data_IF_561935234333
#
_entry.id   IF_561935234333
#
_cell.length_a   1.000
_cell.length_b   1.000
_cell.length_c   1.000
_cell.angle_alpha   90.00
_cell.angle_beta   90.00
_cell.angle_gamma   90.00
#
_symmetry.space_group_name_H-M   'P 1'
#
loop_
_entity.id
_entity.type
_entity.pdbx_description
1 polymer ?
#
# COMPACT_ATOMS: atom_id res chain seq x y z
N UNK A 1 -60.25 -14.89 -59.97
CA UNK A 1 -60.03 -15.04 -58.22
C UNK A 1 -58.77 -14.60 -57.83
N UNK A 2 -59.07 -13.56 -58.04
CA UNK A 2 -57.71 -12.83 -57.54
C UNK A 2 -57.60 -12.30 -55.99
N UNK A 3 -56.38 -13.10 -55.21
CA UNK A 3 -56.12 -13.14 -53.92
C UNK A 3 -55.06 -12.01 -53.87
N UNK A 4 -55.51 -10.92 -52.95
CA UNK A 4 -54.53 -9.34 -52.62
C UNK A 4 -54.21 -9.92 -51.53
N UNK A 5 -52.11 -10.06 -51.51
CA UNK A 5 -51.43 -10.44 -50.26
C UNK A 5 -51.49 -9.00 -49.69
N UNK A 6 -51.86 -8.59 -48.79
CA UNK A 6 -51.49 -7.69 -48.03
C UNK A 6 -50.37 -7.78 -46.74
N UNK A 7 -49.12 -7.30 -47.54
CA UNK A 7 -47.63 -6.96 -46.60
C UNK A 7 -47.68 -6.09 -45.66
N UNK A 8 -48.31 -6.18 -44.05
CA UNK A 8 -47.99 -5.61 -42.89
C UNK A 8 -46.71 -5.49 -42.86
N UNK A 9 -46.32 -4.25 -42.76
CA UNK A 9 -44.95 -3.56 -42.36
C UNK A 9 -45.08 -3.45 -40.76
N UNK A 10 -44.60 -3.83 -40.07
CA UNK A 10 -44.02 -3.58 -38.87
C UNK A 10 -42.98 -2.50 -38.44
N UNK A 11 -43.64 -1.98 -38.39
CA UNK A 11 -42.38 -0.87 -37.91
C UNK A 11 -42.38 -1.05 -36.39
N UNK A 12 -40.94 -1.52 -35.91
CA UNK A 12 -40.66 -1.59 -34.67
C UNK A 12 -39.71 -0.84 -33.83
N UNK A 13 -40.13 0.22 -33.17
CA UNK A 13 -39.54 1.37 -32.56
C UNK A 13 -38.06 0.49 -32.16
N UNK A 14 -37.10 1.31 -32.58
CA UNK A 14 -36.01 1.41 -32.21
C UNK A 14 -35.67 1.84 -31.09
N UNK A 15 -35.55 1.16 -29.85
CA UNK A 15 -35.21 1.83 -28.63
C UNK A 15 -33.83 2.20 -28.82
N UNK A 16 -33.94 3.47 -28.50
CA UNK A 16 -32.32 4.06 -28.24
C UNK A 16 -32.04 3.77 -26.83
N UNK A 17 -31.18 2.77 -26.78
CA UNK A 17 -30.44 2.87 -25.44
C UNK A 17 -29.75 4.26 -25.23
N UNK A 18 -29.84 4.92 -24.42
CA UNK A 18 -29.61 5.57 -23.98
C UNK A 18 -27.76 5.66 -23.40
N UNK A 19 -26.58 6.41 -23.94
CA UNK A 19 -25.42 5.66 -23.73
C UNK A 19 -25.15 5.94 -22.26
N UNK A 20 -25.02 5.23 -21.32
CA UNK A 20 -24.70 5.62 -19.87
C UNK A 20 -23.45 6.95 -19.66
N UNK A 21 -24.05 8.14 -19.45
CA UNK A 21 -23.09 9.05 -19.08
C UNK A 21 -21.37 8.48 -18.85
N UNK A 22 -20.29 8.86 -19.69
CA UNK A 22 -19.12 8.75 -19.72
C UNK A 22 -18.65 9.82 -18.59
N UNK A 23 -18.49 8.35 -17.73
CA UNK A 23 -17.83 8.59 -16.22
C UNK A 23 -16.15 9.05 -16.21
N UNK A 24 -15.58 9.98 -16.13
CA UNK A 24 -14.08 10.89 -16.21
C UNK A 24 -13.64 10.89 -14.86
N UNK A 25 -12.61 9.97 -14.04
CA UNK A 25 -11.95 10.09 -12.75
C UNK A 25 -10.35 11.05 -13.11
N UNK A 26 -10.18 12.57 -12.44
CA UNK A 26 -8.88 13.08 -12.17
C UNK A 26 -8.44 12.93 -11.09
N UNK A 27 -6.85 13.10 -10.54
CA UNK A 27 -6.03 13.10 -9.52
C UNK A 27 -6.03 14.44 -9.66
N UNK A 28 -6.65 15.65 -8.48
CA UNK A 28 -6.90 17.16 -8.51
C UNK A 28 -5.46 17.11 -7.33
N UNK A 29 -4.64 18.12 -7.77
CA UNK A 29 -3.62 18.30 -6.70
C UNK A 29 -3.85 20.03 -6.28
N UNK A 30 -4.01 20.29 -5.61
CA UNK A 30 -4.74 21.69 -4.64
C UNK A 30 -3.25 22.07 -3.98
N UNK A 31 -2.70 23.14 -4.21
CA UNK A 31 -1.79 24.10 -3.29
C UNK A 31 -2.39 24.83 -2.58
N UNK A 32 -1.99 24.03 -1.18
CA UNK A 32 -2.49 24.75 -0.05
C UNK A 32 -1.42 25.20 0.42
N UNK A 33 -1.10 26.35 -0.03
CA UNK A 33 -0.04 27.43 0.27
C UNK A 33 1.21 26.62 0.36
N UNK A 34 1.71 26.23 -0.94
CA UNK A 34 2.92 25.22 -0.98
C UNK A 34 2.95 23.63 -0.57
N UNK A 35 1.63 23.86 0.11
CA UNK A 35 1.56 21.99 0.41
C UNK A 35 0.56 21.47 -0.59
N UNK A 36 0.92 20.42 -1.00
CA UNK A 36 -0.19 20.28 -2.45
C UNK A 36 -1.13 19.14 -1.48
N UNK A 37 -2.42 18.93 -1.48
CA UNK A 37 -3.28 17.98 -1.05
C UNK A 37 -3.68 17.31 -2.57
N UNK A 38 -3.74 16.09 -2.72
CA UNK A 38 -4.48 14.87 -3.65
C UNK A 38 -5.65 14.84 -3.32
N UNK A 39 -6.47 14.82 -4.90
CA UNK A 39 -7.60 14.61 -4.58
C UNK A 39 -8.18 13.97 -5.09
N UNK A 40 -9.53 13.09 -5.13
CA UNK A 40 -10.06 12.45 -6.46
C UNK A 40 -11.30 13.15 -6.87
N UNK A 41 -11.24 13.11 -8.06
CA UNK A 41 -12.40 14.29 -8.75
C UNK A 41 -12.64 12.75 -10.04
N UNK A 42 -14.44 12.65 -9.76
CA UNK A 42 -15.19 11.88 -10.46
C UNK A 42 -16.14 12.45 -11.31
N UNK A 43 -16.17 12.83 -12.64
CA UNK A 43 -17.01 13.67 -13.81
C UNK A 43 -17.94 12.63 -14.45
N UNK A 44 -19.27 12.96 -14.25
CA UNK A 44 -20.18 12.73 -15.37
C UNK A 44 -20.90 13.28 -15.89
N UNK A 45 -20.93 13.68 -17.37
CA UNK A 45 -21.35 14.78 -18.09
C UNK A 45 -22.51 14.11 -18.92
N UNK A 46 -23.33 15.55 -18.94
CA UNK A 46 -24.86 15.14 -19.35
C UNK A 46 -24.97 16.39 -20.54
N UNK A 47 -24.42 16.42 -21.72
CA UNK A 47 -24.10 17.57 -22.48
C UNK A 47 -23.19 18.61 -21.74
N UNK A 48 -23.98 19.98 -21.67
CA UNK A 48 -22.73 21.41 -20.26
C UNK A 48 -22.87 20.83 -19.22
N UNK A 49 -23.54 19.99 -18.59
CA UNK A 49 -23.84 19.50 -17.23
C UNK A 49 -23.17 18.92 -16.72
N UNK A 50 -22.66 18.87 -15.56
CA UNK A 50 -21.29 17.96 -15.26
C UNK A 50 -22.39 17.77 -13.49
N UNK A 51 -21.83 16.57 -13.26
CA UNK A 51 -22.30 16.04 -11.88
C UNK A 51 -20.91 15.07 -11.55
N UNK A 52 -21.10 14.55 -9.98
CA UNK A 52 -19.64 13.87 -9.42
C UNK A 52 -19.88 13.78 -8.38
N UNK A 53 -18.19 13.80 -8.09
CA UNK A 53 -18.10 13.71 -6.88
C UNK A 53 -16.24 13.91 -6.67
N UNK A 54 -16.29 14.82 -5.59
CA UNK A 54 -15.15 15.52 -5.20
C UNK A 54 -14.68 15.27 -3.77
N UNK A 55 -13.38 13.84 -3.99
CA UNK A 55 -13.40 13.66 -2.03
C UNK A 55 -14.34 13.18 -1.64
N UNK A 56 -15.10 12.52 -2.28
CA UNK A 56 -16.14 11.50 -1.66
C UNK A 56 -17.45 12.74 -1.76
N UNK A 57 -17.31 13.99 -1.69
CA UNK A 57 -18.73 14.80 -1.53
C UNK A 57 -18.89 15.72 -3.09
N UNK A 58 -20.53 15.78 -3.23
CA UNK A 58 -21.22 15.81 -4.23
C UNK A 58 -20.89 16.80 -5.19
N UNK A 59 -20.72 17.52 -6.39
CA UNK A 59 -20.42 18.48 -7.13
C UNK A 59 -21.74 18.60 -8.36
N UNK A 60 -22.13 19.58 -8.57
CA UNK A 60 -22.50 20.08 -9.76
C UNK A 60 -21.67 21.27 -10.54
N UNK A 61 -22.16 21.51 -11.85
CA UNK A 61 -21.00 22.63 -12.44
C UNK A 61 -21.19 22.20 -13.73
N UNK A 62 -20.60 22.92 -14.87
CA UNK A 62 -20.89 23.14 -16.37
C UNK A 62 -19.30 23.15 -16.90
N UNK A 63 -19.95 22.21 -17.88
CA UNK A 63 -18.13 22.52 -18.97
C UNK A 63 -18.61 22.90 -20.67
N UNK A 64 -18.01 24.10 -20.76
CA UNK A 64 -18.44 25.12 -22.66
C UNK A 64 -17.27 24.26 -23.07
N UNK A 65 -16.98 23.74 -24.00
CA UNK A 65 -15.67 23.47 -24.35
C UNK A 65 -14.45 23.00 -23.55
N UNK A 66 -13.66 23.48 -23.67
CA UNK A 66 -12.03 23.47 -22.91
C UNK A 66 -12.62 24.08 -21.26
N UNK A 67 -13.40 25.18 -20.75
CA UNK A 67 -13.64 25.66 -19.94
C UNK A 67 -14.62 24.57 -18.74
N UNK A 68 -14.00 24.66 -17.86
CA UNK A 68 -14.90 23.77 -16.77
C UNK A 68 -14.70 24.75 -15.36
N UNK A 69 -16.52 24.37 -15.15
CA UNK A 69 -16.20 25.16 -13.56
C UNK A 69 -17.28 24.15 -13.09
N UNK A 70 -17.26 23.59 -11.87
CA UNK A 70 -18.24 23.07 -10.73
C UNK A 70 -18.03 23.82 -9.54
N UNK A 71 -18.75 23.45 -8.29
CA UNK A 71 -19.20 23.79 -6.68
C UNK A 71 -19.03 22.40 -6.03
N UNK A 72 -18.14 22.09 -4.97
CA UNK A 72 -18.49 20.74 -4.48
C UNK A 72 -19.38 21.24 -3.44
N UNK A 73 -20.11 20.59 -2.36
CA UNK A 73 -20.75 20.75 -1.15
C UNK A 73 -20.41 19.82 -0.30
N UNK A 74 -19.55 20.23 0.67
CA UNK A 74 -19.24 19.25 2.03
C UNK A 74 -20.50 18.70 2.94
N UNK A 75 -20.31 17.80 4.06
CA UNK A 75 -21.40 17.76 4.36
C UNK A 75 -21.76 18.56 6.00
N UNK A 76 -20.92 19.68 5.94
CA UNK A 76 -20.84 21.18 6.69
C UNK A 76 -21.77 21.93 5.91
N UNK A 77 -21.91 21.42 4.48
CA UNK A 77 -22.48 22.75 3.44
C UNK A 77 -21.65 24.02 3.51
N UNK A 78 -20.24 23.69 3.61
CA UNK A 78 -19.07 24.63 2.83
C UNK A 78 -19.13 24.47 1.87
N UNK A 79 -18.92 25.22 0.74
CA UNK A 79 -18.53 25.26 -0.82
C UNK A 79 -17.36 25.37 -1.06
N UNK A 80 -16.72 25.01 -2.06
CA UNK A 80 -15.57 25.09 -2.86
C UNK A 80 -15.89 25.57 -4.67
N UNK A 81 -15.47 26.37 -5.10
CA UNK A 81 -15.32 26.66 -6.41
C UNK A 81 -14.44 26.84 -7.06
N UNK A 82 -14.32 25.32 -8.26
CA UNK A 82 -13.13 25.24 -9.22
C UNK A 82 -13.60 25.82 -10.41
N UNK A 83 -12.57 26.41 -11.24
CA UNK A 83 -12.97 27.10 -12.58
C UNK A 83 -11.25 26.68 -12.94
N UNK A 84 -11.62 26.09 -14.51
CA UNK A 84 -10.20 25.87 -15.14
C UNK A 84 -10.62 25.72 -16.43
N UNK A 85 -9.03 25.34 -17.06
CA UNK A 85 -9.54 24.89 -18.16
C UNK A 85 -8.72 23.67 -18.79
N UNK A 86 -9.44 22.33 -19.45
CA UNK A 86 -9.34 20.85 -19.62
C UNK A 86 -8.14 21.02 -20.83
N UNK A 87 -6.96 20.46 -21.19
CA UNK A 87 -6.25 20.04 -22.63
C UNK A 87 -6.17 18.68 -22.05
N UNK A 88 -6.57 17.80 -23.13
CA UNK A 88 -6.23 17.01 -23.20
C UNK A 88 -6.26 15.61 -21.89
N UNK A 89 -5.81 15.14 -21.41
CA UNK A 89 -5.51 14.42 -19.94
C UNK A 89 -4.85 15.26 -18.73
N UNK A 90 -4.96 17.01 -19.21
CA UNK A 90 -4.23 17.99 -18.08
C UNK A 90 -5.84 18.75 -18.05
N UNK A 91 -6.12 19.12 -16.39
CA UNK A 91 -7.10 20.27 -16.10
C UNK A 91 -5.86 21.15 -15.16
N UNK A 92 -5.84 22.71 -15.71
CA UNK A 92 -5.96 23.83 -14.64
C UNK A 92 -6.47 24.90 -14.36
N UNK A 93 -6.02 25.04 -13.37
CA UNK A 93 -7.10 26.38 -12.89
C UNK A 93 -6.92 26.93 -11.68
N UNK A 94 -7.90 27.17 -10.82
CA UNK A 94 -7.86 28.36 -9.29
C UNK A 94 -9.48 27.28 -8.91
N UNK A 95 -8.92 27.13 -7.84
CA UNK A 95 -10.10 27.04 -6.58
C UNK A 95 -10.54 27.75 -5.08
N UNK A 96 -11.80 27.90 -5.24
CA UNK A 96 -11.85 29.05 -4.06
C UNK A 96 -12.37 28.05 -3.17
N UNK A 97 -11.79 28.16 -1.52
CA UNK A 97 -11.87 27.44 -0.39
C UNK A 97 -12.27 28.46 0.42
N UNK A 98 -13.36 27.84 1.39
CA UNK A 98 -13.50 29.09 2.72
C UNK A 98 -12.29 29.04 3.17
N UNK A 99 -11.94 29.74 4.24
CA UNK A 99 -11.21 30.07 5.21
C UNK A 99 -11.48 29.28 6.19
N UNK A 100 -10.74 27.75 6.54
CA UNK A 100 -10.61 27.31 8.07
C UNK A 100 -10.60 28.16 9.47
N UNK A 101 -10.32 29.23 9.32
CA UNK A 101 -9.95 30.11 10.57
C UNK A 101 -11.27 31.20 10.62
N UNK A 102 -11.75 31.78 9.76
CA UNK A 102 -12.65 32.88 9.12
C UNK A 102 -13.97 32.60 8.29
N UNK A 103 -15.04 31.82 8.44
CA UNK A 103 -15.93 31.24 7.26
C UNK A 103 -16.38 31.96 6.22
N UNK A 104 -15.86 33.68 6.96
CA UNK A 104 -16.60 34.78 6.10
C UNK A 104 -15.77 35.29 5.26
N UNK A 105 -14.55 34.24 5.10
CA UNK A 105 -13.43 34.89 4.07
C UNK A 105 -13.37 33.34 3.00
N UNK A 106 -12.95 33.88 1.96
CA UNK A 106 -12.07 32.86 1.15
C UNK A 106 -10.84 33.03 0.69
N UNK A 107 -10.32 31.24 0.22
CA UNK A 107 -8.66 31.53 -0.35
C UNK A 107 -9.01 31.11 -1.45
N UNK A 108 -7.93 31.37 -2.64
CA UNK A 108 -8.02 30.79 -3.98
C UNK A 108 -6.43 30.38 -3.75
N UNK A 109 -6.58 28.76 -4.32
CA UNK A 109 -5.76 28.15 -4.58
C UNK A 109 -5.12 27.83 -5.90
N UNK A 110 -3.97 27.78 -6.30
CA UNK A 110 -3.86 26.91 -7.76
C UNK A 110 -4.08 25.22 -7.64
N UNK A 111 -4.73 24.75 -8.39
CA UNK A 111 -4.74 23.53 -9.01
C UNK A 111 -4.58 23.19 -10.39
N UNK A 112 -3.50 21.92 -10.70
CA UNK A 112 -3.64 20.95 -11.67
C UNK A 112 -4.38 19.35 -11.00
N UNK A 113 -5.15 19.06 -12.85
CA UNK A 113 -5.40 17.77 -12.52
C UNK A 113 -4.76 16.34 -13.75
N UNK A 114 -4.52 15.44 -13.37
CA UNK A 114 -4.81 14.72 -14.59
C UNK A 114 -5.65 13.35 -14.65
N UNK A 115 -6.07 13.26 -15.95
CA UNK A 115 -6.75 12.14 -16.15
C UNK A 115 -6.37 10.89 -15.97
N UNK A 116 -6.95 10.09 -15.05
CA UNK A 116 -7.11 8.81 -15.27
C UNK A 116 -7.48 7.95 -16.53
N UNK A 117 -6.84 6.83 -16.41
CA UNK A 117 -6.99 6.25 -18.03
C UNK A 117 -8.61 5.27 -17.82
N UNK A 118 -9.39 5.19 -18.13
CA UNK A 118 -10.42 4.43 -18.25
C UNK A 118 -10.47 2.94 -18.01
N UNK A 119 -11.46 2.44 -17.39
CA UNK A 119 -10.92 0.80 -16.70
C UNK A 119 -10.66 0.45 -18.27
N UNK A 120 -9.80 -0.85 -18.33
CA UNK A 120 -9.81 -1.21 -19.59
C UNK A 120 -11.09 -2.21 -19.23
N UNK A 121 -11.21 -2.79 -20.67
CA UNK A 121 -12.29 -3.99 -20.38
C UNK A 121 -11.57 -5.41 -21.26
N UNK A 122 -12.82 -6.30 -20.30
CA UNK A 122 -11.65 -7.72 -20.20
C UNK A 122 -11.32 -7.97 -18.81
N UNK A 123 -10.86 -9.28 -18.64
CA UNK A 123 -10.29 -9.66 -17.81
C UNK A 123 -9.18 -8.83 -16.95
N UNK A 124 -8.63 -9.15 -15.73
CA UNK A 124 -7.41 -8.68 -15.14
C UNK A 124 -6.19 -8.94 -15.80
N UNK A 125 -5.45 -7.64 -15.70
CA UNK A 125 -4.25 -7.90 -16.58
C UNK A 125 -3.03 -8.35 -15.88
N UNK A 126 -1.87 -9.18 -16.51
CA UNK A 126 -0.29 -9.08 -15.97
C UNK A 126 0.19 -8.09 -16.79
N UNK A 127 0.93 -7.48 -15.96
CA UNK A 127 1.39 -6.41 -16.01
C UNK A 127 3.16 -6.80 -15.66
N UNK A 128 3.78 -6.90 -16.45
CA UNK A 128 5.24 -6.68 -16.65
C UNK A 128 6.15 -5.46 -16.78
N UNK A 129 6.30 -5.06 -15.23
CA UNK A 129 7.21 -3.95 -15.02
C UNK A 129 9.10 -3.99 -14.64
N UNK A 130 9.81 -3.44 -15.20
CA UNK A 130 11.09 -3.52 -15.32
C UNK A 130 11.14 -1.78 -14.69
N UNK A 131 11.53 -1.80 -13.72
CA UNK A 131 12.05 -0.97 -12.71
C UNK A 131 13.87 -0.19 -13.60
N UNK A 132 13.07 1.29 -14.44
CA UNK A 132 14.47 1.74 -14.10
C UNK A 132 14.50 3.37 -13.16
N UNK A 133 13.79 3.29 -12.12
CA UNK A 133 14.39 4.46 -10.80
C UNK A 133 13.49 3.72 -9.80
N UNK A 134 13.79 3.84 -8.26
CA UNK A 134 13.80 3.73 -7.50
C UNK A 134 13.59 4.81 -6.23
N UNK A 135 12.95 4.88 -5.33
CA UNK A 135 12.67 5.77 -4.02
C UNK A 135 13.20 5.33 -3.00
N UNK A 136 13.94 6.27 -2.28
CA UNK A 136 14.41 6.33 -0.71
C UNK A 136 13.61 7.19 0.10
N UNK A 137 12.17 7.21 -0.68
CA UNK A 137 11.19 8.08 0.04
C UNK A 137 9.86 7.27 -0.38
N UNK A 138 8.96 7.18 0.69
CA UNK A 138 7.13 6.93 0.87
C UNK A 138 6.86 8.18 0.56
N UNK A 139 6.36 8.71 -0.40
CA UNK A 139 6.18 10.10 -1.03
C UNK A 139 4.61 10.02 -1.75
N UNK A 140 4.01 10.72 -1.34
CA UNK A 140 2.20 11.31 -2.53
C UNK A 140 3.34 12.35 -3.66
N UNK A 141 4.08 12.26 -3.59
CA UNK A 141 4.67 13.67 -5.12
C UNK A 141 5.26 13.05 -5.82
N UNK A 142 5.79 11.65 -5.35
CA UNK A 142 6.33 11.05 -6.71
C UNK A 142 5.17 10.69 -7.98
N UNK A 143 5.80 10.65 -9.02
CA UNK A 143 5.21 10.47 -10.06
C UNK A 143 4.49 9.05 -10.41
N UNK A 144 3.50 8.01 -10.14
CA UNK A 144 3.08 6.77 -9.97
C UNK A 144 4.22 6.20 -11.50
N UNK A 145 4.52 4.96 -11.43
CA UNK A 145 5.53 4.30 -12.23
C UNK A 145 4.38 3.31 -13.47
N UNK A 146 3.31 3.25 -13.17
CA UNK A 146 2.52 2.47 -13.37
C UNK A 146 1.09 2.57 -12.93
N UNK A 147 0.02 2.77 -13.77
CA UNK A 147 -1.70 2.50 -13.00
C UNK A 147 -1.80 0.89 -12.85
N UNK A 148 -2.58 0.44 -12.27
CA UNK A 148 -2.87 -0.84 -12.45
C UNK A 148 -4.58 -0.86 -11.79
N UNK A 149 -5.38 -2.15 -11.72
CA UNK A 149 -6.83 -2.18 -11.51
C UNK A 149 -6.74 -3.49 -10.41
N UNK A 150 -7.89 -2.66 -9.47
CA UNK A 150 -8.22 -4.19 -8.65
C UNK A 150 -8.34 -5.43 -9.87
N UNK A 151 -7.98 -6.70 -8.80
CA UNK A 151 -7.70 -7.79 -9.91
C UNK A 151 -6.10 -8.07 -10.66
N UNK A 152 -5.87 -6.67 -11.00
CA UNK A 152 -4.36 -6.89 -11.94
C UNK A 152 -3.26 -7.67 -11.12
N UNK A 153 -2.76 -8.26 -11.89
CA UNK A 153 -1.16 -8.71 -11.29
C UNK A 153 0.39 -7.88 -11.62
N UNK A 154 1.14 -7.59 -11.21
CA UNK A 154 2.34 -6.93 -11.02
C UNK A 154 3.49 -8.20 -11.02
N UNK A 155 4.67 -8.24 -12.16
CA UNK A 155 5.65 -8.95 -12.19
C UNK A 155 6.59 -7.50 -12.21
N UNK A 156 7.64 -8.35 -11.28
CA UNK A 156 9.10 -6.85 -11.00
C UNK A 156 9.72 -7.71 -10.32
N UNK A 157 10.78 -6.76 -10.35
CA UNK A 157 11.72 -6.57 -9.76
C UNK A 157 11.93 -5.94 -8.16
N UNK A 158 12.80 -6.12 -7.04
CA UNK A 158 13.48 -5.16 -6.22
C UNK A 158 14.85 -5.03 -6.38
N UNK A 159 15.45 -4.16 -5.57
CA UNK A 159 17.05 -3.93 -5.17
C UNK A 159 17.17 -4.26 -3.97
N UNK A 160 17.98 -4.73 -3.33
CA UNK A 160 18.61 -4.78 -1.89
C UNK A 160 18.49 -3.67 -0.81
N UNK A 161 18.66 -3.95 -0.02
CA UNK A 161 18.95 -2.38 0.76
C UNK A 161 20.00 -1.31 0.58
N UNK A 162 20.86 -1.67 0.17
CA UNK A 162 22.36 -1.38 -0.24
C UNK A 162 21.99 -0.64 -1.78
N UNK A 163 20.85 -1.20 -2.32
CA UNK A 163 20.43 -0.61 -3.83
C UNK A 163 21.10 -0.78 -4.53
N UNK A 164 21.48 -2.63 -4.74
CA UNK A 164 22.21 -3.77 -5.72
C UNK A 164 20.93 -4.50 -6.01
N UNK A 165 21.03 -4.65 -7.64
CA UNK A 165 20.23 -5.61 -8.07
C UNK A 165 20.43 -6.92 -8.21
N UNK A 166 19.93 -7.82 -8.77
CA UNK A 166 20.42 -9.16 -9.25
C UNK A 166 22.03 -9.28 -9.61
N UNK A 167 22.48 -8.35 -10.14
CA UNK A 167 23.75 -8.77 -10.63
C UNK A 167 25.19 -8.41 -9.77
N UNK A 168 24.49 -7.89 -8.29
CA UNK A 168 25.46 -7.17 -7.78
C UNK A 168 26.19 -5.80 -8.37
N UNK A 169 25.27 -5.09 -8.62
CA UNK A 169 25.58 -3.60 -9.45
C UNK A 169 24.90 -2.48 -8.88
N UNK A 170 25.07 -1.74 -7.93
CA UNK A 170 24.17 -0.40 -7.37
C UNK A 170 23.70 -0.07 -8.65
N UNK A 171 22.50 0.56 -8.42
CA UNK A 171 21.30 1.36 -9.07
C UNK A 171 20.78 2.65 -8.33
N UNK A 172 20.69 2.24 -7.08
CA UNK A 172 20.34 3.28 -6.29
C UNK A 172 21.29 3.92 -5.17
N UNK A 173 20.76 4.75 -4.60
CA UNK A 173 21.12 5.08 -3.01
C UNK A 173 20.99 3.68 -1.91
N UNK A 174 22.05 4.01 -0.94
CA UNK A 174 21.87 2.89 0.17
C UNK A 174 20.56 3.49 0.85
N UNK A 175 19.70 2.57 1.70
CA UNK A 175 18.65 3.12 2.45
C UNK A 175 17.30 2.66 2.31
N UNK A 176 17.54 0.79 1.88
CA UNK A 176 15.70 0.73 1.18
C UNK A 176 15.52 1.17 0.06
N UNK A 177 16.10 0.98 -1.25
CA UNK A 177 15.34 1.62 -2.27
C UNK A 177 13.99 0.63 -2.54
N UNK A 178 13.05 1.42 -2.93
CA UNK A 178 11.33 0.96 -3.10
C UNK A 178 11.38 0.97 -4.57
N UNK A 179 10.99 0.24 -5.24
CA UNK A 179 9.42 0.05 -6.70
C UNK A 179 8.68 0.61 -6.73
N UNK A 180 8.22 1.59 -7.57
CA UNK A 180 6.55 2.19 -7.17
C UNK A 180 6.95 3.74 -7.12
N UNK A 181 6.42 4.57 -7.32
CA UNK A 181 4.63 3.39 -6.68
C UNK A 181 4.06 3.54 -7.91
N UNK A 182 3.40 2.54 -7.40
CA UNK A 182 2.03 1.93 -8.42
C UNK A 182 1.07 2.53 -7.64
N UNK A 183 0.19 2.85 -8.77
CA UNK A 183 -0.96 3.88 -8.76
C UNK A 183 -2.24 3.03 -8.82
N UNK A 184 -2.61 2.35 -7.79
CA UNK A 184 -3.98 1.52 -7.64
C UNK A 184 -5.56 1.97 -7.93
N UNK A 185 -5.58 2.14 -9.25
CA UNK A 185 -7.25 2.69 -10.16
C UNK A 185 -8.36 2.36 -8.87
N UNK A 186 -9.24 3.13 -8.32
CA UNK A 186 -10.30 3.13 -7.40
C UNK A 186 -10.18 3.19 -6.02
N UNK A 187 -8.66 2.97 -5.74
CA UNK A 187 -8.05 3.17 -4.30
C UNK A 187 -8.33 4.62 -3.71
N UNK A 188 -9.02 5.16 -2.88
CA UNK A 188 -9.46 6.34 -2.35
C UNK A 188 -8.73 6.45 -1.07
N UNK A 189 -8.89 8.01 -0.39
CA UNK A 189 -8.26 7.67 0.94
C UNK A 189 -9.34 7.40 2.23
N UNK A 190 -9.25 6.42 3.04
CA UNK A 190 -10.28 5.29 3.77
C UNK A 190 -10.87 4.59 3.28
N UNK A 191 -10.56 3.54 1.67
CA UNK A 191 -10.46 2.34 1.96
C UNK A 191 -9.01 1.53 2.19
N UNK A 192 -8.78 0.10 2.18
CA UNK A 192 -7.95 -0.67 2.24
C UNK A 192 -7.12 -1.33 1.23
N UNK A 193 -6.44 -1.09 1.06
CA UNK A 193 -5.35 -1.80 -0.40
C UNK A 193 -5.24 -2.80 0.24
N UNK A 194 -5.24 -3.90 -0.88
CA UNK A 194 -5.40 -5.77 -0.46
C UNK A 194 -4.05 -6.34 -1.63
N UNK A 195 -2.98 -6.44 -0.88
CA UNK A 195 -1.96 -6.69 -1.86
C UNK A 195 -1.84 -8.29 -1.60
N UNK A 196 -2.01 -9.21 -2.51
CA UNK A 196 -1.85 -10.74 -2.11
C UNK A 196 -0.47 -10.81 -3.39
N UNK A 197 0.71 -11.54 -2.01
CA UNK A 197 2.18 -11.76 -2.73
C UNK A 197 2.03 -13.50 -3.20
N UNK A 198 2.12 -12.99 -4.58
CA UNK A 198 1.48 -14.46 -5.19
C UNK A 198 3.06 -15.07 -5.22
N UNK A 199 4.28 -14.55 -5.76
CA UNK A 199 5.44 -15.37 -5.75
C UNK A 199 6.99 -14.48 -5.46
N UNK A 200 7.36 -14.64 -4.36
CA UNK A 200 8.55 -13.94 -4.05
C UNK A 200 9.87 -15.40 -4.56
N UNK A 201 10.67 -14.88 -5.52
CA UNK A 201 12.02 -15.52 -5.49
C UNK A 201 13.20 -14.63 -6.07
N UNK A 202 14.01 -15.42 -5.23
CA UNK A 202 15.81 -15.03 -5.27
C UNK A 202 15.92 -14.65 -6.61
N UNK A 203 16.33 -13.89 -7.06
CA UNK A 203 17.20 -14.05 -8.33
C UNK A 203 18.85 -13.44 -8.35
N UNK A 204 19.46 -13.59 -6.91
CA UNK A 204 20.89 -14.25 -7.22
C UNK A 204 20.96 -15.24 -6.08
N UNK A 205 22.66 -15.62 -6.43
CA UNK A 205 22.75 -16.57 -5.07
C UNK A 205 23.92 -16.24 -3.87
N UNK A 206 23.57 -14.83 -3.53
CA UNK A 206 24.42 -14.48 -1.93
C UNK A 206 23.83 -13.24 -1.33
N UNK A 207 23.75 -12.97 -0.28
CA UNK A 207 22.97 -12.44 0.67
C UNK A 207 24.43 -11.81 1.56
N UNK A 208 23.93 -10.13 1.82
CA UNK A 208 24.22 -9.55 3.08
C UNK A 208 23.91 -9.50 4.19
N UNK A 209 24.64 -9.93 4.67
CA UNK A 209 24.08 -8.75 6.63
C UNK A 209 25.25 -8.47 7.68
N UNK A 210 25.10 -7.92 8.64
CA UNK A 210 26.73 -7.65 9.56
C UNK A 210 26.33 -8.85 10.43
N UNK A 211 27.84 -9.10 11.63
CA UNK A 211 28.03 -9.63 12.72
C UNK A 211 27.59 -8.57 14.01
N UNK A 212 26.28 -7.85 14.32
CA UNK A 212 25.92 -7.18 15.38
C UNK A 212 24.44 -7.67 15.73
N UNK A 213 24.50 -6.92 16.65
CA UNK A 213 23.48 -7.27 17.81
C UNK A 213 22.88 -5.87 17.77
N UNK A 214 21.86 -5.72 17.73
CA UNK A 214 20.74 -3.72 18.05
C UNK A 214 21.01 -3.74 18.88
N UNK A 215 21.37 -2.70 19.61
CA UNK A 215 21.40 -1.94 20.73
C UNK A 215 20.01 -2.09 21.66
N UNK A 216 18.60 -2.29 20.82
CA UNK A 216 17.54 -2.27 21.62
C UNK A 216 17.22 -3.83 22.40
N UNK A 217 18.42 -4.87 22.11
CA UNK A 217 18.10 -6.05 22.28
C UNK A 217 19.47 -6.17 22.59
N UNK A 218 19.99 -5.36 23.61
CA UNK A 218 21.45 -5.50 24.37
C UNK A 218 20.78 -5.27 25.62
N UNK A 219 21.33 -5.36 26.98
CA UNK A 219 21.51 -5.01 27.92
C UNK A 219 23.22 -4.31 27.85
N UNK A 220 23.07 -3.68 29.21
CA UNK A 220 24.25 -2.88 29.64
C UNK A 220 25.72 -4.13 29.12
N UNK A 221 25.61 -5.29 30.17
CA UNK A 221 27.12 -6.46 30.17
C UNK A 221 27.15 -6.61 28.71
N UNK A 222 26.54 -7.15 27.89
CA UNK A 222 26.28 -7.83 26.27
C UNK A 222 26.94 -6.33 25.54
N UNK A 223 26.35 -5.34 25.87
CA UNK A 223 26.57 -4.04 25.00
C UNK A 223 28.01 -3.86 25.07
N UNK A 224 28.97 -3.88 26.09
CA UNK A 224 29.95 -3.92 26.75
C UNK A 224 30.99 -4.57 25.83
N UNK A 225 30.69 -5.88 25.54
CA UNK A 225 31.28 -7.14 24.54
C UNK A 225 30.76 -6.83 23.13
N UNK A 226 29.77 -5.47 22.79
CA UNK A 226 29.53 -5.85 21.20
C UNK A 226 30.16 -5.04 20.80
N UNK A 227 31.25 -3.95 21.02
CA UNK A 227 31.46 -2.14 20.74
C UNK A 227 32.20 -2.76 19.28
N UNK A 228 32.80 -4.25 19.13
CA UNK A 228 33.66 -4.38 17.98
C UNK A 228 33.15 -5.47 16.60
N UNK A 229 31.86 -5.75 16.88
CA UNK A 229 30.57 -5.95 16.09
C UNK A 229 30.33 -4.82 14.70
N UNK A 230 29.37 -5.40 13.84
CA UNK A 230 29.10 -4.13 12.68
C UNK A 230 29.37 -4.99 11.70
N UNK A 231 30.58 -5.83 11.09
CA UNK A 231 31.37 -6.09 10.16
C UNK A 231 30.62 -6.78 9.29
N UNK A 232 30.52 -6.61 7.62
CA UNK A 232 29.60 -6.88 6.87
C UNK A 232 29.75 -8.48 6.96
N UNK A 233 28.97 -9.71 6.76
CA UNK A 233 28.63 -10.95 6.17
C UNK A 233 28.00 -11.28 5.27
N UNK A 234 29.16 -11.85 4.16
CA UNK A 234 28.68 -12.32 3.07
C UNK A 234 27.90 -13.64 2.88
N UNK A 235 26.79 -13.93 3.18
CA UNK A 235 26.41 -15.51 2.80
C UNK A 235 25.93 -15.65 1.14
N UNK A 236 26.08 -16.85 1.24
CA UNK A 236 25.95 -17.92 0.03
C UNK A 236 24.45 -18.82 -0.05
N UNK A 237 23.85 -18.24 -0.84
CA UNK A 237 22.45 -18.79 -1.43
C UNK A 237 22.27 -20.33 -1.90
N UNK A 238 22.14 -21.11 -1.02
CA UNK A 238 22.21 -22.74 -2.25
C UNK A 238 20.27 -22.47 -2.15
N UNK A 239 20.53 -22.02 -3.66
CA UNK A 239 19.03 -21.78 -4.25
C UNK A 239 17.55 -23.28 -4.38
N UNK A 240 18.55 -24.45 -4.90
CA UNK A 240 18.99 -25.86 -4.96
C UNK A 240 18.39 -26.47 -3.58
N UNK A 241 19.03 -26.59 -2.76
CA UNK A 241 18.41 -26.53 -1.32
C UNK A 241 18.02 -25.67 -0.85
N UNK A 242 17.33 -24.90 -0.97
CA UNK A 242 16.45 -23.91 -0.35
C UNK A 242 17.27 -23.24 1.24
N UNK A 243 18.89 -23.49 1.18
CA UNK A 243 19.35 -23.11 2.14
C UNK A 243 20.31 -21.56 2.27
N UNK A 244 20.96 -21.22 3.01
CA UNK A 244 21.86 -20.03 3.28
C UNK A 244 22.97 -20.26 4.38
N UNK A 245 24.32 -19.99 4.05
CA UNK A 245 25.79 -20.31 5.01
C UNK A 245 26.34 -18.97 4.67
N UNK A 246 26.76 -18.46 5.64
CA UNK A 246 27.89 -17.58 5.71
C UNK A 246 29.07 -18.09 4.71
N UNK A 247 29.75 -17.40 3.54
CA UNK A 247 30.17 -17.72 2.48
C UNK A 247 31.94 -17.98 2.98
N UNK A 248 32.46 -17.11 4.63
CA UNK A 248 33.78 -17.42 5.16
C UNK A 248 33.13 -17.72 6.43
N UNK A 249 32.93 -19.04 6.58
CA UNK A 249 32.34 -19.16 8.24
C UNK A 249 33.66 -19.03 8.94
N UNK A 250 33.55 -19.30 10.28
CA UNK A 250 34.34 -19.84 11.58
C UNK A 250 34.97 -21.39 11.48
N UNK A 251 35.60 -21.82 12.10
CA UNK A 251 35.32 -23.23 12.30
C UNK A 251 33.81 -23.71 13.10
N UNK A 252 33.80 -22.77 14.03
CA UNK A 252 32.56 -23.41 14.84
C UNK A 252 31.47 -23.24 13.84
N UNK A 253 31.14 -22.17 13.17
CA UNK A 253 29.97 -22.49 12.17
C UNK A 253 29.80 -22.62 11.01
N UNK A 254 31.01 -23.61 10.62
CA UNK A 254 31.33 -24.49 9.57
C UNK A 254 29.86 -25.08 8.92
N UNK A 255 29.23 -25.69 9.82
CA UNK A 255 28.02 -26.84 9.14
C UNK A 255 26.53 -25.89 9.66
N UNK A 256 26.88 -24.39 9.70
CA UNK A 256 25.99 -23.55 10.19
C UNK A 256 24.95 -22.90 8.93
N UNK A 257 23.55 -23.57 8.85
CA UNK A 257 22.73 -23.23 7.83
C UNK A 257 21.54 -22.87 8.30
N UNK A 258 20.66 -21.50 7.46
CA UNK A 258 19.46 -21.48 7.86
C UNK A 258 18.54 -21.66 6.85
N UNK A 259 17.42 -21.90 6.47
CA UNK A 259 16.21 -22.59 5.83
C UNK A 259 15.67 -21.09 4.92
N UNK A 260 16.14 -20.60 3.36
CA UNK A 260 15.36 -19.52 2.64
C UNK A 260 13.71 -19.42 3.04
N UNK A 261 13.90 -18.35 3.33
CA UNK A 261 11.89 -17.97 3.54
C UNK A 261 12.17 -16.57 2.60
N UNK A 262 11.85 -15.91 1.74
CA UNK A 262 11.98 -15.18 1.05
C UNK A 262 10.62 -14.51 1.26
N UNK A 263 11.08 -13.13 2.04
CA UNK A 263 10.29 -12.05 2.03
C UNK A 263 10.70 -10.63 1.88
N UNK A 264 9.41 -9.84 1.92
CA UNK A 264 9.77 -7.99 1.73
C UNK A 264 9.83 -7.32 3.03
N UNK A 265 10.73 -6.56 3.01
CA UNK A 265 11.22 -5.93 4.38
C UNK A 265 10.57 -4.76 4.53
N UNK A 266 10.08 -3.88 3.10
CA UNK A 266 9.70 -2.93 2.60
C UNK A 266 8.45 -2.98 1.99
N UNK A 267 7.20 -2.58 2.43
CA UNK A 267 5.87 -2.65 1.98
C UNK A 267 5.03 -1.76 2.38
N UNK A 268 5.00 -0.32 1.44
CA UNK A 268 4.40 0.75 2.20
C UNK A 268 2.48 1.29 1.05
N UNK A 269 1.80 2.15 1.43
CA UNK A 269 1.31 3.31 0.78
C UNK A 269 1.81 4.49 1.16
N UNK A 270 1.42 5.72 -0.15
CA UNK A 270 2.06 6.86 0.38
C UNK A 270 1.50 7.34 2.02
N UNK A 271 1.60 8.24 2.73
CA UNK A 271 1.61 8.40 3.71
C UNK A 271 0.32 9.64 3.33
N UNK A 272 -0.44 10.13 4.85
CA UNK A 272 -1.57 10.72 4.62
C UNK A 272 -1.47 12.01 4.02
N UNK A 273 -1.88 13.01 3.93
CA UNK A 273 -2.25 14.47 4.12
C UNK A 273 -1.36 15.07 4.97
N UNK A 274 -0.47 16.23 4.38
CA UNK A 274 0.27 16.78 5.51
C UNK A 274 1.56 16.21 6.19
N UNK A 275 1.58 14.90 5.89
CA UNK A 275 3.05 14.21 6.21
C UNK A 275 3.82 14.61 5.09
N UNK A 276 5.27 15.05 5.30
CA UNK A 276 6.47 15.16 4.64
C UNK A 276 6.66 14.02 4.12
N UNK A 277 7.75 13.26 3.16
CA UNK A 277 7.99 12.52 2.54
C UNK A 277 8.53 11.78 3.41
N UNK A 278 8.94 10.78 3.97
CA UNK A 278 9.58 9.61 4.98
C UNK A 278 10.13 8.69 4.32
N UNK A 279 11.37 8.93 5.31
CA UNK A 279 12.31 7.59 4.63
C UNK A 279 11.91 6.59 4.39
N UNK A 280 12.51 5.63 3.88
CA UNK A 280 11.97 4.01 3.41
C UNK A 280 12.53 3.54 4.41
N UNK A 281 13.52 3.76 5.22
CA UNK A 281 13.81 3.02 6.52
C UNK A 281 12.65 3.27 7.53
N UNK A 282 11.67 4.31 7.30
CA UNK A 282 10.55 4.24 8.80
C UNK A 282 9.26 3.65 8.45
N UNK A 283 8.68 3.12 9.45
CA UNK A 283 7.68 2.74 9.21
C UNK A 283 6.17 3.24 10.11
N UNK A 284 5.12 2.56 9.88
CA UNK A 284 3.91 3.17 10.13
C UNK A 284 2.82 2.59 10.42
N UNK A 285 1.40 3.20 10.37
CA UNK A 285 0.08 2.94 9.87
C UNK A 285 0.19 2.57 8.33
N UNK A 286 1.14 3.19 7.40
CA UNK A 286 1.22 2.79 6.05
C UNK A 286 1.80 1.84 5.52
N UNK A 287 2.31 0.92 6.59
CA UNK A 287 3.02 -0.15 6.29
C UNK A 287 4.77 0.03 6.54
N UNK A 288 5.58 0.59 5.56
CA UNK A 288 7.46 0.78 5.46
C UNK A 288 7.81 -0.24 5.68
N UNK A 289 9.34 0.20 6.37
CA UNK A 289 9.95 -0.81 6.27
C UNK A 289 9.68 -1.59 8.01
N UNK A 290 8.80 -2.89 7.47
CA UNK A 290 8.03 -3.52 8.87
C UNK A 290 9.05 -4.32 9.31
N UNK A 291 9.74 -4.98 8.40
CA UNK A 291 11.44 -5.73 8.32
C UNK A 291 9.94 -7.04 9.37
N UNK A 292 9.15 -7.44 8.64
CA UNK A 292 7.94 -8.54 9.46
C UNK A 292 8.23 -10.04 8.52
N UNK A 293 8.93 -11.09 9.07
CA UNK A 293 9.02 -11.89 8.52
C UNK A 293 7.79 -13.22 7.62
N UNK A 294 6.82 -12.54 7.93
CA UNK A 294 5.20 -13.22 7.52
C UNK A 294 4.84 -12.57 6.57
N UNK A 295 5.46 -11.29 5.87
CA UNK A 295 5.38 -10.44 4.61
C UNK A 295 6.11 -11.19 3.58
N UNK A 296 5.56 -12.62 3.06
CA UNK A 296 5.94 -13.96 2.35
C UNK A 296 5.52 -14.17 1.40
N UNK A 297 6.09 -15.08 0.76
CA UNK A 297 4.67 -15.78 -0.86
C UNK A 297 3.30 -16.18 -0.13
N UNK A 298 2.39 -16.26 -0.38
CA UNK A 298 1.01 -16.94 0.10
C UNK A 298 0.47 -15.68 0.34
N UNK A 299 0.87 -15.17 1.61
CA UNK A 299 0.03 -14.37 2.05
C UNK A 299 -0.20 -12.96 1.48
N UNK A 300 -1.07 -12.48 2.15
CA UNK A 300 -2.45 -11.21 1.91
C UNK A 300 -1.55 -9.89 2.85
N UNK A 301 -1.27 -8.82 2.44
CA UNK A 301 -0.89 -7.56 3.28
C UNK A 301 -2.03 -6.87 3.14
N UNK A 302 -3.11 -6.19 4.10
CA UNK A 302 -3.72 -5.10 3.64
C UNK A 302 -3.22 -3.30 4.97
N UNK A 303 -3.02 -2.69 3.86
CA UNK A 303 -2.82 -1.39 4.23
C UNK A 303 -3.63 0.05 4.25
N UNK A 304 -4.14 0.66 4.86
CA UNK A 304 -4.78 1.65 5.05
C UNK A 304 -4.52 3.42 3.95
N UNK A 305 -5.41 3.10 3.18
CA UNK A 305 -5.04 4.25 1.84
C UNK A 305 -5.44 5.05 2.33
N UNK A 306 -3.86 6.11 2.22
CA UNK A 306 -4.29 7.96 2.53
C UNK A 306 -4.15 8.88 1.62
N UNK A 307 -3.80 8.47 0.58
CA UNK A 307 -3.83 9.22 -0.86
C UNK A 307 -4.56 8.46 -2.18
N UNK A 308 -4.96 9.42 -2.65
CA UNK A 308 -5.85 8.27 -4.04
C UNK A 308 -4.72 7.99 -4.86
N UNK A 309 -4.85 6.27 -5.43
CA UNK A 309 -4.49 5.32 -5.80
C UNK A 309 -3.74 4.54 -4.61
N UNK A 310 -3.83 4.83 -3.69
CA UNK A 310 -2.53 4.30 -2.54
C UNK A 310 -0.96 4.56 -2.57
N UNK A 311 -0.81 4.59 -3.70
CA UNK A 311 0.75 4.92 -4.36
C UNK A 311 2.02 3.77 -3.81
N UNK A 312 1.56 2.63 -4.09
CA UNK A 312 1.87 1.40 -3.30
C UNK A 312 3.54 0.89 -3.78
N UNK A 313 4.04 0.92 -2.63
CA UNK A 313 5.67 0.87 -3.02
C UNK A 313 5.96 -0.22 -1.98
N UNK A 314 7.25 -0.88 -2.80
CA UNK A 314 7.23 -2.56 -2.94
C UNK A 314 9.12 -2.74 -2.82
N UNK A 315 9.86 -2.91 -1.91
CA UNK A 315 11.39 -3.33 -2.20
C UNK A 315 11.57 -4.10 -0.59
N UNK A 316 13.25 -3.89 -0.17
CA UNK A 316 13.85 -4.38 0.91
C UNK A 316 13.94 -5.97 0.79
N UNK A 317 13.96 -6.50 0.12
CA UNK A 317 14.26 -7.81 -0.08
C UNK A 317 14.90 -8.78 0.78
N UNK A 318 14.46 -9.53 1.78
CA UNK A 318 15.43 -10.82 2.48
C UNK A 318 15.46 -11.95 1.82
N UNK A 319 16.55 -12.89 1.60
CA UNK A 319 16.33 -14.33 1.42
C UNK A 319 16.49 -14.97 2.87
N UNK A 320 16.16 -14.37 4.37
CA UNK A 320 15.74 -15.05 5.42
C UNK A 320 15.87 -13.83 6.85
N UNK A 321 15.21 -13.68 7.48
CA UNK A 321 14.84 -13.32 8.78
C UNK A 321 14.56 -13.95 10.12
N UNK A 322 15.50 -13.62 10.98
CA UNK A 322 15.03 -14.18 11.78
C UNK A 322 13.92 -13.29 12.75
N UNK A 323 13.00 -13.54 14.13
CA UNK A 323 12.11 -12.66 14.63
C UNK A 323 13.17 -11.62 15.27
N UNK A 324 12.37 -9.89 15.20
CA UNK A 324 13.25 -9.04 15.21
C UNK A 324 14.34 -8.66 15.04
N UNK A 325 14.88 -9.02 13.87
CA UNK A 325 16.14 -8.55 12.76
C UNK A 325 17.10 -8.71 13.87
N UNK A 326 17.56 -8.93 14.97
CA UNK A 326 18.33 -8.77 15.81
C UNK A 326 20.12 -8.05 15.29
N UNK A 327 20.21 -8.44 13.99
CA UNK A 327 21.62 -8.23 13.52
C UNK A 327 21.55 -7.15 12.38
N UNK A 328 20.96 -6.15 12.30
CA UNK A 328 20.37 -4.59 12.25
C UNK A 328 20.29 -4.63 10.60
N UNK A 329 20.84 -5.87 10.15
CA UNK A 329 20.25 -6.28 8.82
C UNK A 329 20.31 -7.93 8.88
N UNK A 330 18.80 -7.99 8.16
CA UNK A 330 18.66 -9.57 7.75
C UNK A 330 19.09 -9.96 6.43
N UNK A 331 19.06 -11.38 5.73
CA UNK A 331 19.80 -11.55 4.81
C UNK A 331 19.44 -10.92 3.63
N UNK A 332 20.00 -9.48 3.17
CA UNK A 332 19.87 -8.74 2.30
C UNK A 332 19.72 -8.63 0.98
N UNK A 333 19.20 -8.95 0.11
CA UNK A 333 18.98 -9.70 -1.56
C UNK A 333 18.33 -8.92 -2.15
N UNK A 334 18.57 -9.35 -3.61
CA UNK A 334 17.52 -8.96 -4.52
C UNK A 334 16.54 -9.98 -4.95
N UNK A 335 15.36 -9.55 -5.03
CA UNK A 335 14.10 -10.78 -5.72
C UNK A 335 13.17 -10.21 -6.78
N UNK A 336 12.51 -11.36 -7.55
CA UNK A 336 11.55 -11.07 -8.66
C UNK A 336 10.50 -11.45 -7.69
N UNK A 337 9.76 -10.40 -7.93
CA UNK A 337 8.42 -10.13 -7.09
C UNK A 337 6.96 -10.52 -7.98
N UNK A 338 5.74 -10.87 -7.63
CA UNK A 338 4.61 -11.17 -8.07
C UNK A 338 3.98 -10.76 -7.34
N UNK A 339 2.68 -9.98 -7.44
CA UNK A 339 1.64 -9.54 -6.42
C UNK A 339 0.11 -9.21 -7.24
N UNK A 340 -0.52 -9.16 -6.47
CA UNK A 340 -2.22 -9.11 -7.07
C UNK A 340 -2.56 -8.09 -5.94
N UNK A 341 -2.84 -6.62 -6.81
CA UNK A 341 -3.93 -5.58 -5.35
C UNK A 341 -5.11 -5.65 -5.51
N UNK A 342 -5.89 -5.46 -4.53
CA UNK A 342 -7.59 -5.55 -4.52
C UNK A 342 -7.96 -4.02 -3.74
N UNK A 343 -9.34 -3.60 -4.09
CA UNK A 343 -9.35 -2.70 -2.83
C UNK A 343 -10.80 -2.81 -1.90
N UNK A 344 -11.00 -2.50 -1.10
CA UNK A 344 -12.18 -3.14 0.17
C UNK A 344 -12.83 -1.31 0.24
N UNK A 345 -13.65 -1.71 -0.51
CA UNK A 345 -14.70 -0.21 -0.25
C UNK A 345 -15.82 -0.12 1.44
N UNK A 346 -15.98 1.03 1.71
CA UNK A 346 -16.91 1.19 2.68
C UNK A 346 -17.01 0.44 4.01
N UNK A 347 -15.89 -0.40 4.29
CA UNK A 347 -15.17 -0.50 5.61
C UNK A 347 -14.20 0.35 6.20
N UNK A 348 -14.30 0.43 7.13
CA UNK A 348 -13.29 1.29 8.03
C UNK A 348 -11.84 0.59 7.99
N UNK A 349 -11.01 1.33 7.00
CA UNK A 349 -9.43 0.56 6.96
C UNK A 349 -8.73 0.00 8.36
N UNK A 350 -7.89 -0.79 8.37
CA UNK A 350 -6.81 -1.36 9.25
C UNK A 350 -6.15 0.06 10.39
N UNK A 351 -5.99 -0.12 11.21
CA UNK A 351 -5.78 0.91 12.40
C UNK A 351 -3.78 0.86 12.30
N UNK A 352 -3.99 -0.17 11.61
CA UNK A 352 -2.20 -0.58 12.08
C UNK A 352 -2.31 -1.67 10.27
N UNK A 353 -0.81 -1.87 9.70
CA UNK A 353 -0.86 -3.11 9.06
C UNK A 353 -1.18 -4.30 9.22
N UNK A 354 -2.28 -5.01 8.58
CA UNK A 354 -2.22 -6.51 8.62
C UNK A 354 -1.71 -7.51 7.71
N UNK A 355 -1.03 -8.43 8.19
CA UNK A 355 -1.11 -9.43 7.14
C UNK A 355 -1.78 -10.94 7.94
N UNK A 356 -2.23 -11.33 6.15
CA UNK A 356 -3.67 -12.83 6.30
C UNK A 356 -2.49 -13.89 6.10
N UNK A 357 -2.40 -15.07 6.62
CA UNK A 357 -2.01 -16.26 6.04
C UNK A 357 -3.07 -17.19 5.90
N UNK A 358 -3.05 -18.22 5.66
CA UNK A 358 -3.67 -19.60 5.53
C UNK A 358 -4.30 -19.82 6.40
N UNK A 359 -3.21 -19.69 7.73
CA UNK A 359 -3.53 -20.20 9.51
C UNK A 359 -3.38 -18.92 10.11
N UNK A 360 -3.39 -17.84 9.64
CA UNK A 360 -2.81 -16.75 10.97
C UNK A 360 -3.65 -15.52 10.37
N UNK A 361 -4.20 -15.27 11.54
CA UNK A 361 -4.25 -13.57 11.62
C UNK A 361 -3.42 -12.47 12.06
N UNK A 362 -2.68 -11.37 11.56
CA UNK A 362 -1.51 -11.15 12.23
C UNK A 362 -2.02 -9.44 11.87
N UNK A 363 -1.56 -8.70 13.09
CA UNK A 363 -1.88 -7.42 13.61
C UNK A 363 -0.50 -6.57 14.00
N UNK A 364 -0.48 -5.71 12.82
CA UNK A 364 1.50 -5.45 12.82
C UNK A 364 1.13 -3.96 13.61
N UNK A 365 1.56 -4.35 15.17
CA UNK A 365 2.01 -2.41 15.59
C UNK A 365 3.06 -2.22 15.84
N UNK A 366 3.70 -1.20 15.23
CA UNK A 366 4.88 0.00 15.09
C UNK A 366 4.76 0.73 16.13
N UNK A 367 5.79 1.17 16.71
CA UNK A 367 6.07 2.79 17.54
C UNK A 367 7.55 2.93 18.15
N UNK A 368 7.85 3.84 18.78
CA UNK A 368 8.98 4.29 19.42
C UNK A 368 9.42 3.09 20.86
N UNK A 369 8.45 2.50 21.43
CA UNK A 369 9.33 1.12 21.91
C UNK A 369 8.05 0.41 22.06
N UNK A 370 8.44 -1.11 22.20
CA UNK A 370 8.05 -2.60 22.32
C UNK A 370 6.55 -2.22 22.85
N UNK A 371 6.58 -1.99 24.37
CA UNK A 371 5.18 -1.42 24.57
C UNK A 371 3.79 -0.53 23.73
N UNK A 372 4.64 0.19 23.45
CA UNK A 372 3.62 1.58 22.13
C UNK A 372 3.23 0.20 20.86
N UNK A 373 3.96 -0.39 20.30
CA UNK A 373 4.01 -1.55 19.21
C UNK A 373 2.60 -3.03 19.87
N UNK A 374 3.25 -3.16 21.06
CA UNK A 374 2.58 -3.82 21.47
C UNK A 374 0.52 -3.61 21.67
N UNK A 375 0.40 -2.38 22.15
CA UNK A 375 -0.63 -2.11 22.37
C UNK A 375 -1.24 -1.42 21.29
N UNK A 376 -0.85 -1.10 19.82
CA UNK A 376 -0.98 -0.65 18.84
C UNK A 376 -0.95 -2.43 18.12
N UNK A 377 -0.63 -3.00 18.30
CA UNK A 377 -1.11 -4.63 17.51
C UNK A 377 -2.14 -5.38 18.42
N UNK A 378 -2.22 -4.52 19.29
CA UNK A 378 -3.54 -5.71 20.10
C UNK A 378 -4.91 -4.94 19.71
N UNK A 379 -4.84 -3.55 20.01
CA UNK A 379 -6.28 -2.86 18.75
C UNK A 379 -6.09 -2.86 17.36
N UNK A 380 -5.28 -3.27 16.82
CA UNK A 380 -5.11 -3.73 15.20
C UNK A 380 -5.66 -5.16 15.29
N UNK A 381 -5.50 -6.01 16.18
CA UNK A 381 -6.62 -7.10 16.67
C UNK A 381 -7.79 -7.25 16.64
N UNK A 382 -8.18 -6.62 17.73
CA UNK A 382 -9.19 -6.06 18.56
C UNK A 382 -10.01 -5.58 16.95
N UNK A 383 -9.66 -4.51 17.01
CA UNK A 383 -10.60 -4.09 15.22
C UNK A 383 -10.95 -5.11 14.27
N UNK A 384 -10.08 -6.35 14.16
CA UNK A 384 -9.97 -6.83 13.17
C UNK A 384 -11.32 -7.98 13.72
N UNK A 385 -11.04 -8.31 14.64
CA UNK A 385 -11.78 -9.35 15.37
C UNK A 385 -13.57 -9.02 15.20
N UNK A 386 -13.66 -7.61 15.72
CA UNK A 386 -15.08 -6.72 15.82
C UNK A 386 -15.22 -6.46 14.27
N UNK A 387 -14.34 -6.24 13.06
CA UNK A 387 -15.09 -6.34 11.63
C UNK A 387 -15.40 -7.50 11.32
N UNK A 388 -14.50 -8.32 11.38
CA UNK A 388 -14.70 -9.64 10.41
C UNK A 388 -15.42 -10.71 11.30
N UNK A 389 -15.66 -10.61 12.47
CA UNK A 389 -16.68 -11.73 13.48
C UNK A 389 -17.30 -11.42 14.19
N UNK A 390 -17.69 -9.49 14.36
CA UNK A 390 -19.28 -8.85 14.96
C UNK A 390 -18.34 -9.05 16.39
N UNK A 391 -17.54 -9.66 17.12
CA UNK A 391 -17.00 -9.65 18.27
C UNK A 391 -16.72 -8.14 19.00
N UNK A 392 -17.31 -8.35 20.09
CA UNK A 392 -17.41 -7.12 21.34
C UNK A 392 -15.81 -6.71 22.04
N UNK A 393 -15.60 -5.84 22.69
CA UNK A 393 -14.41 -6.06 23.05
C UNK A 393 -14.12 -6.70 24.47
N UNK A 394 -15.18 -7.48 25.29
CA UNK A 394 -15.32 -8.20 25.97
C UNK A 394 -15.04 -9.81 25.53
N UNK A 395 -15.51 -10.27 24.44
CA UNK A 395 -15.85 -11.19 23.77
C UNK A 395 -13.93 -11.21 22.93
N UNK A 396 -13.60 -10.09 22.67
CA UNK A 396 -12.18 -9.91 22.03
C UNK A 396 -11.04 -10.38 22.96
N UNK A 397 -11.67 -9.62 24.30
CA UNK A 397 -10.30 -9.88 25.54
C UNK A 397 -10.46 -11.59 25.99
N UNK A 398 -11.14 -12.00 25.98
CA UNK A 398 -11.50 -13.00 26.20
C UNK A 398 -10.58 -14.30 25.01
N UNK A 399 -10.91 -13.84 23.78
CA UNK A 399 -10.06 -14.86 22.48
C UNK A 399 -9.07 -14.28 22.51
N UNK A 400 -8.58 -13.20 23.20
CA UNK A 400 -6.87 -12.24 22.93
C UNK A 400 -6.38 -13.25 23.99
N UNK A 401 -6.97 -13.05 25.38
CA UNK A 401 -6.28 -13.69 26.65
C UNK A 401 -6.17 -15.29 26.89
N UNK A 402 -7.01 -15.50 25.85
CA UNK A 402 -6.31 -17.29 25.86
C UNK A 402 -5.82 -17.82 24.72
N UNK A 403 -5.31 -17.22 23.95
CA UNK A 403 -5.04 -17.60 22.18
C UNK A 403 -3.85 -16.63 21.17
N UNK A 404 -3.71 -15.46 21.67
CA UNK A 404 -2.93 -14.43 20.93
C UNK A 404 -1.11 -15.04 21.01
N UNK A 405 -0.82 -14.55 20.53
CA UNK A 405 0.84 -14.95 20.39
C UNK A 405 1.32 -13.74 19.80
N UNK A 406 2.48 -13.17 20.72
CA UNK A 406 3.26 -11.72 20.53
C UNK A 406 4.47 -12.12 20.23
N UNK A 407 4.65 -11.53 18.78
CA UNK A 407 6.03 -11.94 18.39
C UNK A 407 6.94 -10.49 18.06
N UNK A 408 7.99 -10.38 18.14
CA UNK A 408 9.02 -9.36 17.85
C UNK A 408 9.30 -9.07 16.58
N UNK A 409 8.45 -7.94 15.87
CA UNK A 409 8.53 -8.05 14.34
C UNK A 409 9.74 -7.19 13.72
N UNK A 410 10.13 -6.47 14.43
CA UNK A 410 11.26 -5.50 13.84
C UNK A 410 12.33 -5.15 15.29
N UNK A 411 13.48 -4.71 15.38
CA UNK A 411 14.32 -4.13 16.68
C UNK A 411 15.12 -3.16 16.16
N UNK A 412 15.45 -3.40 14.72
CA UNK A 412 16.19 -3.01 13.49
C UNK A 412 16.68 -1.52 13.19
N UNK A 413 14.92 -1.33 12.88
CA UNK A 413 14.27 0.30 11.92
C UNK A 413 14.67 0.70 13.45
N UNK A 414 14.22 2.18 12.22
CA UNK A 414 13.85 3.82 13.44
C UNK A 414 12.86 3.53 14.30
N UNK A 415 11.46 2.55 14.32
CA UNK A 415 10.67 2.16 14.84
C UNK A 415 10.98 0.42 15.48
N UNK A 416 10.25 0.44 16.55
CA UNK A 416 9.83 -1.15 16.53
C UNK A 416 8.69 -1.82 16.57
N UNK A 417 8.21 -2.83 15.87
CA UNK A 417 7.68 -3.64 15.46
C UNK A 417 7.23 -4.87 16.21
N UNK A 418 5.78 -5.20 16.75
CA UNK A 418 5.17 -6.08 17.30
C UNK A 418 3.81 -7.25 16.52
N UNK A 419 3.93 -8.15 16.07
CA UNK A 419 2.44 -8.61 15.92
C UNK A 419 1.81 -9.48 16.88
N UNK A 420 0.63 -8.72 16.91
CA UNK A 420 -0.50 -10.00 17.23
C UNK A 420 -0.60 -11.10 16.74
N UNK A 421 -0.56 -12.41 17.01
CA UNK A 421 -0.96 -13.33 15.50
C UNK A 421 -2.31 -14.42 16.47
N UNK A 422 -2.94 -14.43 16.03
CA UNK A 422 -4.14 -15.33 16.03
C UNK A 422 -4.33 -16.32 15.22
N UNK A 423 -4.20 -17.55 15.83
CA UNK A 423 -4.58 -18.78 14.83
C UNK A 423 -5.75 -18.72 14.13
N UNK A 424 -6.40 -19.05 12.85
CA UNK A 424 -7.53 -18.56 12.65
C UNK A 424 -8.87 -19.82 13.12
N UNK A 425 -8.03 -21.07 13.08
CA UNK A 425 -8.63 -22.37 13.87
C UNK A 425 -9.03 -21.53 15.57
N UNK A 426 -8.69 -21.23 16.11
CA UNK A 426 -9.22 -20.86 17.22
C UNK A 426 -10.76 -19.86 17.27
N UNK A 427 -10.79 -19.18 16.03
CA UNK A 427 -12.48 -18.96 15.63
C UNK A 427 -13.06 -19.37 14.46
N UNK A 428 -12.63 -20.62 14.66
CA UNK A 428 -13.59 -21.77 13.90
C UNK A 428 -14.99 -22.11 15.01
N UNK A 429 -15.39 -21.49 16.03
CA UNK A 429 -16.50 -21.72 16.52
C UNK A 429 -16.94 -20.29 16.36
N UNK A 430 -16.48 -19.21 15.94
CA UNK A 430 -16.84 -17.80 15.91
C UNK A 430 -17.63 -17.82 15.02
N UNK A 431 -18.70 -17.18 15.03
CA UNK A 431 -19.82 -16.95 13.85
C UNK A 431 -19.50 -15.98 13.35
N UNK A 432 -19.26 -15.29 11.99
CA UNK A 432 -18.54 -13.94 11.37
C UNK A 432 -19.94 -13.54 11.47
N UNK A 433 -19.71 -11.69 11.69
CA UNK A 433 -20.69 -11.28 11.69
C UNK A 433 -21.42 -11.10 10.11
N UNK A 434 -22.74 -10.90 10.24
CA UNK A 434 -23.95 -11.27 9.18
C UNK A 434 -23.21 -10.52 8.22
N UNK A 435 -23.11 -11.38 7.16
CA UNK A 435 -23.43 -10.16 5.99
C UNK A 435 -24.16 -9.60 5.29
#
# INVERSE_FOLDING_TARGET
MNRLLVLLLCCMPSLLFAQAPATEQWVVTTDLWGNPAYQLLTLERAGKQLKGVFDGDPLEGERVGNDLRFVVTDARKQTYVFSGKVNGESLRGTADYPDSNNPQSRATHAFTARRLPPRPSGPPRVHTFKPTTWSNEFSAHRTPVLTVWPGDTVRTTTLDSGGMDAQGLTRALFGNPQTGPFFVATANPGDTLVVRLKRLRLNRTFADSLDSIVGRALNPGLAAKATELGKPVRWKLDLERGVASPEKPTERLKQFTVPLRPMLGGLAVAPGFGAAPLSTGDTGRFGGNMDFNEVVEGNTVFLPVSQPGALLYLGDAHAAQGDGETSQYALETSMDVEFTVDVLHGKAPPSTPRVESPTHLMALGQGGSLDDALRSATAGMAQWLEQDYGLTLSESAQVLGSSVQYVVANLAGRSVGVAAKLEKARLAGVSPAGK
#
